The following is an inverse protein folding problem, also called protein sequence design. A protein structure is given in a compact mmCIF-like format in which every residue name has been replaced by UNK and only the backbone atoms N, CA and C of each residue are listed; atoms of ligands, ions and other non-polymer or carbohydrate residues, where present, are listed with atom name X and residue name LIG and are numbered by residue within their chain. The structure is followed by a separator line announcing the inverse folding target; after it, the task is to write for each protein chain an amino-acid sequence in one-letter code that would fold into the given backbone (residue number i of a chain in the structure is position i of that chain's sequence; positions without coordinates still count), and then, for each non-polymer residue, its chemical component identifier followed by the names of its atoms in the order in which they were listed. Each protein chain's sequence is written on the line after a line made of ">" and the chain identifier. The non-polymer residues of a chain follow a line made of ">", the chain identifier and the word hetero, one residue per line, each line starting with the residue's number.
data_IF_243542843052
#
_entry.id   IF_243542843052
#
_cell.length_a   1.000
_cell.length_b   1.000
_cell.length_c   1.000
_cell.angle_alpha   90.00
_cell.angle_beta   90.00
_cell.angle_gamma   90.00
#
_symmetry.space_group_name_H-M   'P 1'
#
loop_
_entity.id
_entity.type
_entity.pdbx_description
1 polymer ?
#
# COMPACT_ATOMS: atom_id res chain seq x y z
N UNK A 1 35.72 40.94 -1.52
CA UNK A 1 35.34 40.93 -0.15
C UNK A 1 36.44 39.64 0.72
N UNK A 2 36.80 38.80 0.48
CA UNK A 2 38.10 37.73 0.84
C UNK A 2 39.12 38.51 0.50
N UNK A 3 39.49 39.30 -0.90
CA UNK A 3 41.19 40.01 -0.32
C UNK A 3 41.00 41.33 -0.22
N UNK A 4 40.02 41.71 0.15
CA UNK A 4 39.55 42.90 1.19
C UNK A 4 39.71 42.79 2.93
N UNK A 5 39.27 41.57 3.02
CA UNK A 5 39.82 41.02 4.62
C UNK A 5 41.23 40.21 4.85
N UNK A 6 41.93 39.81 3.58
CA UNK A 6 43.11 39.31 3.69
C UNK A 6 44.75 40.17 3.57
N UNK A 7 43.59 41.17 2.87
CA UNK A 7 44.63 42.48 2.80
C UNK A 7 44.76 43.53 4.66
N UNK A 8 43.49 43.37 5.08
CA UNK A 8 43.41 43.45 6.53
C UNK A 8 43.61 42.92 7.79
N UNK A 9 44.32 42.22 7.83
CA UNK A 9 44.90 41.26 8.63
C UNK A 9 43.45 40.98 9.35
N UNK A 10 42.03 40.45 8.55
CA UNK A 10 40.84 39.87 9.53
C UNK A 10 39.82 40.70 10.19
N UNK A 11 40.58 42.03 10.16
CA UNK A 11 39.55 42.66 10.95
C UNK A 11 38.34 43.65 10.14
N UNK A 12 38.25 43.19 8.72
CA UNK A 12 37.22 43.63 7.45
C UNK A 12 35.98 42.37 7.55
N UNK A 13 34.57 43.42 7.90
CA UNK A 13 33.17 42.51 7.81
C UNK A 13 33.10 41.73 6.61
N UNK A 14 32.95 40.46 6.86
CA UNK A 14 32.48 39.28 5.46
C UNK A 14 31.45 39.21 5.56
N UNK A 15 30.06 39.18 4.99
CA UNK A 15 29.14 39.21 4.83
C UNK A 15 28.56 37.73 4.15
N UNK A 16 28.42 36.79 4.98
CA UNK A 16 28.14 35.26 4.73
C UNK A 16 26.65 35.48 4.13
N UNK A 17 26.10 35.81 4.53
CA UNK A 17 24.40 35.87 4.20
C UNK A 17 24.07 34.69 3.35
N UNK A 18 24.77 35.04 2.08
CA UNK A 18 24.57 34.34 0.75
C UNK A 18 24.87 32.73 1.52
N UNK A 19 26.03 32.81 1.52
CA UNK A 19 26.17 31.18 1.84
C UNK A 19 25.47 30.49 2.95
N UNK A 20 25.26 31.12 3.81
CA UNK A 20 24.06 31.17 5.48
C UNK A 20 23.16 30.39 4.42
N UNK A 21 22.24 31.01 3.30
CA UNK A 21 21.02 30.96 2.74
C UNK A 21 20.92 29.85 1.85
N UNK A 22 22.53 29.57 1.22
CA UNK A 22 22.49 28.70 0.38
C UNK A 22 22.62 26.95 1.11
N UNK A 23 23.49 27.53 2.39
CA UNK A 23 23.27 25.89 3.89
C UNK A 23 22.20 25.93 3.63
N UNK A 24 21.16 26.75 4.24
CA UNK A 24 19.55 26.35 4.59
C UNK A 24 18.85 25.74 3.39
N UNK A 25 18.95 26.07 2.48
CA UNK A 25 18.19 25.90 1.52
C UNK A 25 18.37 24.37 0.56
N UNK A 26 20.32 23.91 1.09
CA UNK A 26 20.77 22.42 0.77
C UNK A 26 20.39 21.50 2.19
N UNK A 27 19.91 22.10 2.97
CA UNK A 27 19.03 21.87 4.63
C UNK A 27 18.03 20.81 4.02
N UNK A 28 16.77 21.76 3.35
CA UNK A 28 15.56 21.67 3.35
C UNK A 28 15.53 20.64 2.22
N UNK A 29 16.70 20.60 1.32
CA UNK A 29 16.70 19.67 0.21
C UNK A 29 17.08 17.98 0.83
N UNK A 30 17.73 18.15 1.67
CA UNK A 30 18.10 16.89 2.26
C UNK A 30 17.58 16.47 3.52
N UNK A 31 16.51 17.17 3.94
CA UNK A 31 15.21 17.38 4.81
C UNK A 31 14.16 16.65 3.91
N UNK A 32 14.21 17.20 2.76
CA UNK A 32 12.75 16.25 1.76
C UNK A 32 13.43 14.77 0.99
N UNK A 33 14.58 15.15 0.89
CA UNK A 33 15.06 13.37 0.15
C UNK A 33 15.16 12.34 1.34
N UNK A 34 15.70 12.63 2.83
CA UNK A 34 15.26 12.21 3.92
C UNK A 34 13.85 11.25 4.32
N UNK A 35 12.57 12.36 4.05
CA UNK A 35 11.76 13.07 3.93
C UNK A 35 10.62 10.92 3.22
N UNK A 36 11.12 11.80 1.66
CA UNK A 36 10.79 10.61 0.44
C UNK A 36 11.45 9.55 0.86
N UNK A 37 12.60 9.29 1.30
CA UNK A 37 13.40 7.98 1.98
C UNK A 37 12.15 7.12 3.10
N UNK A 38 12.11 8.31 3.72
CA UNK A 38 10.94 7.53 4.76
C UNK A 38 9.97 7.54 4.35
N UNK A 39 8.94 7.83 3.27
CA UNK A 39 7.88 7.17 2.47
C UNK A 39 7.92 5.76 1.58
N UNK A 40 9.04 6.01 1.39
CA UNK A 40 9.99 4.73 0.93
C UNK A 40 10.26 3.50 1.64
N UNK A 41 10.25 3.62 3.02
CA UNK A 41 10.93 2.88 3.92
C UNK A 41 9.04 1.75 4.59
N UNK A 42 8.57 2.97 4.17
CA UNK A 42 6.92 2.46 4.60
C UNK A 42 5.83 1.50 3.67
N UNK A 43 6.67 1.97 2.53
CA UNK A 43 6.30 1.02 1.06
C UNK A 43 6.62 -0.48 1.28
N UNK A 44 8.06 -0.22 1.83
CA UNK A 44 9.01 -1.38 1.91
C UNK A 44 8.38 -2.82 3.01
N UNK A 45 7.68 -1.73 3.90
CA UNK A 45 7.24 -2.64 5.28
C UNK A 45 5.51 -3.27 5.27
N UNK A 46 5.35 -2.84 3.94
CA UNK A 46 3.79 -3.66 2.59
C UNK A 46 4.07 -5.23 3.10
N UNK A 47 5.49 -5.76 3.56
CA UNK A 47 6.06 -7.03 3.64
C UNK A 47 5.08 -7.69 4.36
N UNK A 48 4.74 -6.95 5.82
CA UNK A 48 3.65 -6.78 6.94
C UNK A 48 2.23 -7.57 6.58
N UNK A 49 1.41 -8.59 6.35
CA UNK A 49 0.15 -8.87 5.95
C UNK A 49 -0.60 -7.52 6.39
N UNK A 50 -0.52 -7.01 8.05
CA UNK A 50 -1.14 -6.39 8.63
C UNK A 50 -1.46 -4.79 7.45
N UNK A 51 0.22 -4.39 7.27
CA UNK A 51 0.39 -3.35 7.04
C UNK A 51 -0.24 -3.25 5.18
N UNK A 52 0.41 -4.07 4.72
CA UNK A 52 -0.37 -4.31 3.09
C UNK A 52 -1.39 -4.33 2.92
N UNK A 53 -2.74 -4.97 3.91
CA UNK A 53 -4.02 -4.98 3.98
C UNK A 53 -4.51 -3.86 4.32
N UNK A 54 -3.86 -2.91 4.58
CA UNK A 54 -4.41 -1.58 5.17
C UNK A 54 -4.05 -0.17 4.21
N UNK A 55 -2.29 -0.60 3.74
CA UNK A 55 -2.54 0.22 2.46
C UNK A 55 -3.09 0.02 1.14
N UNK A 56 -3.58 -1.35 0.77
CA UNK A 56 -4.16 -1.79 -0.51
C UNK A 56 -5.85 -0.98 0.14
N UNK A 57 -5.81 -0.86 0.84
CA UNK A 57 -7.64 -0.43 1.49
C UNK A 57 -7.55 1.22 1.28
N UNK A 58 -6.65 1.38 2.04
CA UNK A 58 -6.52 2.74 1.77
C UNK A 58 -6.24 3.56 -0.15
N UNK A 59 -5.44 2.52 -0.81
CA UNK A 59 -5.72 3.05 -2.02
C UNK A 59 -6.49 2.81 -2.36
N UNK A 60 -7.48 1.49 -2.50
CA UNK A 60 -8.96 1.61 -3.22
C UNK A 60 -9.47 2.84 -2.62
N UNK A 61 -9.71 3.14 -0.79
CA UNK A 61 -10.53 4.63 -0.72
C UNK A 61 -9.81 5.92 -1.57
N UNK A 62 -9.14 5.48 -1.81
CA UNK A 62 -7.77 7.12 -2.38
C UNK A 62 -8.73 7.69 -3.17
N UNK A 63 -9.52 7.01 -3.91
CA UNK A 63 -10.16 7.64 -5.44
C UNK A 63 -11.65 8.43 -4.68
N UNK A 64 -12.26 8.28 -3.56
CA UNK A 64 -13.39 8.69 -2.80
C UNK A 64 -12.94 9.66 -2.16
N UNK A 65 -11.83 9.34 -1.65
CA UNK A 65 -11.02 10.18 -0.57
C UNK A 65 -10.20 11.74 -1.48
N UNK A 66 -9.91 11.85 -2.57
CA UNK A 66 -9.89 12.54 -3.27
C UNK A 66 -11.04 13.64 -4.01
N UNK A 67 -11.92 12.63 -4.36
CA UNK A 67 -13.20 13.66 -4.37
C UNK A 67 -13.92 14.42 -3.54
N UNK A 68 -13.58 13.97 -2.50
CA UNK A 68 -14.25 14.63 -1.00
C UNK A 68 -12.94 15.83 -0.56
N UNK A 69 -11.98 15.14 -0.98
CA UNK A 69 -10.70 16.07 -1.05
C UNK A 69 -11.00 17.52 -1.63
N UNK A 70 -11.59 17.14 -2.56
CA UNK A 70 -11.86 18.57 -3.56
C UNK A 70 -12.28 19.79 -2.91
N UNK A 71 -13.73 19.46 -2.50
CA UNK A 71 -14.89 20.01 -1.72
C UNK A 71 -14.39 20.18 -0.35
N UNK A 72 -13.50 19.74 0.43
CA UNK A 72 -13.05 19.79 1.53
C UNK A 72 -11.81 21.02 1.05
N UNK A 73 -11.10 21.07 0.32
CA UNK A 73 -10.23 22.38 0.23
C UNK A 73 -11.07 23.44 -0.49
N UNK A 74 -11.79 23.22 -0.77
CA UNK A 74 -12.78 24.56 -1.29
C UNK A 74 -13.32 25.47 -0.40
N UNK A 75 -14.18 24.90 0.39
CA UNK A 75 -14.67 25.15 1.80
C UNK A 75 -13.76 25.73 2.65
N UNK A 76 -12.79 25.19 3.13
CA UNK A 76 -11.55 25.70 4.04
C UNK A 76 -10.57 26.93 3.13
N UNK A 77 -10.23 26.81 1.99
CA UNK A 77 -10.17 28.21 1.07
C UNK A 77 -11.20 29.31 1.10
N UNK A 78 -12.49 29.07 1.35
CA UNK A 78 -13.81 29.94 1.31
C UNK A 78 -13.57 30.71 2.76
N UNK A 79 -13.49 29.78 3.47
CA UNK A 79 -13.51 30.53 5.23
C UNK A 79 -12.18 31.13 5.07
N UNK A 80 -11.85 30.29 5.04
CA UNK A 80 -9.99 31.08 5.10
C UNK A 80 -9.73 32.54 4.50
N UNK A 81 -10.31 32.50 2.97
CA UNK A 81 -10.29 34.10 2.40
C UNK A 81 -11.63 34.84 3.16
N UNK A 82 -12.50 34.80 3.25
CA UNK A 82 -13.51 35.27 4.34
C UNK A 82 -12.80 36.18 5.83
N UNK A 83 -12.26 34.45 6.25
CA UNK A 83 -11.71 35.23 7.92
C UNK A 83 -10.07 35.92 7.40
N UNK A 84 -9.42 35.95 6.55
CA UNK A 84 -8.30 36.65 5.96
C UNK A 84 -8.80 38.22 5.83
N UNK A 85 -10.13 38.46 4.78
CA UNK A 85 -10.49 39.71 4.11
C UNK A 85 -10.81 40.58 5.67
N UNK A 86 -11.54 39.96 6.59
CA UNK A 86 -12.34 40.85 8.09
C UNK A 86 -11.04 40.58 8.64
N UNK A 87 -10.37 39.97 9.33
CA UNK A 87 -9.34 39.87 10.77
C UNK A 87 -7.78 40.77 9.97
N UNK A 88 -7.17 40.27 8.78
CA UNK A 88 -5.89 40.76 8.28
C UNK A 88 -5.01 42.02 8.77
N UNK A 89 -6.27 43.45 8.84
CA UNK A 89 -5.68 44.65 9.21
C UNK A 89 -6.04 44.48 11.22
N UNK A 90 -6.24 43.48 11.64
CA UNK A 90 -6.58 43.48 13.06
C UNK A 90 -5.90 42.76 14.01
N UNK A 91 -5.45 41.46 13.57
CA UNK A 91 -4.94 40.31 13.57
C UNK A 91 -3.80 40.47 13.21
N UNK A 92 -2.34 39.91 13.86
CA UNK A 92 -1.04 39.40 13.31
C UNK A 92 -1.21 38.07 12.90
N UNK A 93 -2.18 37.26 13.48
CA UNK A 93 -2.03 35.46 13.01
C UNK A 93 -2.81 35.77 11.78
N UNK A 94 -3.52 36.53 11.26
CA UNK A 94 -4.32 36.80 10.02
C UNK A 94 -3.87 37.86 9.06
N UNK A 95 -2.39 38.12 9.26
CA UNK A 95 -1.69 38.93 7.86
C UNK A 95 -1.51 38.60 6.93
N UNK A 96 -0.97 37.21 7.01
CA UNK A 96 -0.87 36.46 5.23
C UNK A 96 -2.09 35.18 5.51
N UNK A 97 -2.14 34.93 4.20
CA UNK A 97 -2.95 33.80 3.68
C UNK A 97 -2.80 32.57 4.42
N UNK A 98 -1.21 32.35 4.63
CA UNK A 98 -0.33 30.97 4.93
C UNK A 98 -0.82 31.28 6.35
N UNK A 99 -0.55 32.36 7.38
CA UNK A 99 -0.68 32.84 8.52
C UNK A 99 -2.40 32.49 8.98
N UNK A 100 -2.90 32.80 7.83
CA UNK A 100 -4.51 32.48 8.15
C UNK A 100 -5.12 30.86 8.40
N UNK A 101 -4.06 30.18 7.59
CA UNK A 101 -4.23 28.44 7.39
C UNK A 101 -3.67 27.97 8.43
N UNK A 102 -2.62 28.15 8.56
CA UNK A 102 -1.94 27.90 9.82
C UNK A 102 -2.77 28.18 11.26
N UNK A 103 -3.65 29.31 11.70
CA UNK A 103 -4.16 29.18 12.38
C UNK A 103 -5.65 28.50 12.44
N UNK A 104 -6.31 28.70 11.20
CA UNK A 104 -7.45 28.23 10.80
C UNK A 104 -7.59 26.37 11.26
N UNK A 105 -6.49 25.70 10.85
CA UNK A 105 -6.17 24.55 11.04
C UNK A 105 -5.60 23.82 12.31
N UNK A 106 -5.12 24.74 13.04
CA UNK A 106 -4.93 24.82 14.57
C UNK A 106 -5.97 25.39 15.32
N UNK A 107 -6.79 26.32 14.99
CA UNK A 107 -8.36 26.45 15.48
C UNK A 107 -9.17 25.09 15.08
N UNK A 108 -9.04 24.09 13.96
CA UNK A 108 -9.50 23.03 13.72
C UNK A 108 -9.27 21.83 15.11
N UNK A 109 -7.79 22.14 15.32
CA UNK A 109 -7.38 20.89 16.52
C UNK A 109 -7.58 21.40 17.95
N UNK A 110 -8.12 22.59 17.78
CA UNK A 110 -9.00 22.90 19.39
C UNK A 110 -7.86 24.15 20.12
N UNK A 111 -6.76 24.04 19.16
CA UNK A 111 -5.71 25.16 19.87
C UNK A 111 -6.27 26.72 19.41
N UNK A 112 -7.39 27.35 20.05
CA UNK A 112 -7.73 28.62 19.73
C UNK A 112 -7.46 29.83 21.02
N UNK A 113 -6.71 30.71 20.74
CA UNK A 113 -6.82 32.03 21.73
C UNK A 113 -7.98 32.87 21.27
N UNK A 114 -8.85 32.51 22.13
CA UNK A 114 -10.36 33.27 22.16
C UNK A 114 -10.22 34.72 22.30
N UNK A 115 -9.17 35.22 23.71
CA UNK A 115 -8.75 36.51 23.67
C UNK A 115 -9.00 37.61 22.71
N UNK A 116 -8.56 37.53 21.19
CA UNK A 116 -8.15 38.50 20.63
C UNK A 116 -9.38 38.46 19.51
N UNK A 117 -10.48 37.63 19.29
CA UNK A 117 -11.64 38.04 18.14
C UNK A 117 -12.68 38.54 18.65
N UNK A 118 -12.16 40.18 19.02
CA UNK A 118 -12.88 41.49 19.70
C UNK A 118 -13.97 42.13 18.50
N UNK A 119 -14.43 41.21 17.61
CA UNK A 119 -15.29 41.84 16.68
C UNK A 119 -16.20 41.32 16.02
N UNK A 120 -17.58 41.62 16.34
CA UNK A 120 -18.72 41.21 16.43
C UNK A 120 -18.96 40.01 15.43
N UNK A 121 -18.84 40.46 13.95
CA UNK A 121 -18.80 39.50 12.75
C UNK A 121 -17.37 38.54 12.57
N UNK A 122 -16.45 38.84 12.38
CA UNK A 122 -15.53 38.12 12.52
C UNK A 122 -15.36 37.22 13.34
N UNK A 123 -15.73 37.22 15.04
CA UNK A 123 -16.03 35.96 15.75
C UNK A 123 -17.18 35.56 15.68
N UNK A 124 -18.07 35.67 15.07
CA UNK A 124 -19.22 34.67 14.69
C UNK A 124 -19.00 34.05 13.28
N UNK A 125 -18.31 34.26 12.21
CA UNK A 125 -17.76 33.78 11.17
C UNK A 125 -16.77 32.79 11.62
N UNK A 126 -15.83 33.02 12.59
CA UNK A 126 -14.74 32.43 13.08
C UNK A 126 -15.55 31.22 13.89
N UNK A 127 -17.10 31.20 14.72
CA UNK A 127 -17.54 30.48 15.67
C UNK A 127 -18.48 29.20 14.42
N UNK A 128 -18.60 29.55 13.32
CA UNK A 128 -19.42 28.99 12.44
C UNK A 128 -18.28 28.21 11.92
N UNK A 129 -17.01 28.60 11.34
CA UNK A 129 -16.07 27.61 10.68
C UNK A 129 -15.66 26.76 11.91
N UNK A 130 -15.43 26.98 13.21
CA UNK A 130 -15.08 25.97 14.06
C UNK A 130 -16.02 25.03 14.52
N UNK A 131 -17.18 25.45 14.44
CA UNK A 131 -18.21 24.17 14.06
C UNK A 131 -18.63 23.43 13.54
N UNK A 132 -18.52 23.80 11.64
CA UNK A 132 -18.45 23.10 10.58
C UNK A 132 -17.34 22.17 10.55
N UNK A 133 -16.07 23.18 10.46
CA UNK A 133 -14.38 22.09 10.50
C UNK A 133 -14.44 21.19 11.36
N UNK A 134 -14.78 21.51 12.76
CA UNK A 134 -14.87 20.54 13.60
C UNK A 134 -15.85 19.31 13.78
N UNK A 135 -17.23 19.80 13.74
CA UNK A 135 -18.18 18.66 13.58
C UNK A 135 -18.31 18.16 12.21
N UNK A 136 -18.64 18.68 11.43
CA UNK A 136 -18.73 18.48 10.30
C UNK A 136 -17.40 17.85 9.37
N UNK A 137 -16.74 18.54 8.98
CA UNK A 137 -15.63 18.69 7.78
C UNK A 137 -14.98 17.32 8.12
N UNK A 138 -14.37 16.98 9.28
CA UNK A 138 -13.45 15.78 10.59
C UNK A 138 -14.17 14.91 10.46
N UNK A 139 -15.23 14.86 10.79
CA UNK A 139 -16.84 14.24 11.29
C UNK A 139 -17.12 13.04 9.62
N UNK A 140 -17.19 14.07 8.83
CA UNK A 140 -17.49 13.09 7.42
C UNK A 140 -15.93 12.77 6.71
N UNK A 141 -15.33 13.27 6.75
CA UNK A 141 -13.87 12.90 6.33
C UNK A 141 -13.65 11.41 7.21
N UNK A 142 -13.68 11.07 8.40
CA UNK A 142 -13.42 9.92 9.39
C UNK A 142 -14.83 9.02 8.30
N UNK A 143 -16.07 9.22 8.38
CA UNK A 143 -16.84 8.74 7.66
C UNK A 143 -16.58 7.67 6.77
N UNK A 144 -16.23 8.63 5.40
CA UNK A 144 -15.68 8.29 4.35
C UNK A 144 -14.77 7.24 4.39
N UNK A 145 -13.50 7.78 5.08
CA UNK A 145 -12.29 6.77 5.54
C UNK A 145 -12.84 5.14 5.89
N UNK A 146 -14.09 5.33 7.07
CA UNK A 146 -14.86 4.07 7.87
C UNK A 146 -15.08 3.41 6.95
N UNK A 147 -16.50 3.87 5.77
CA UNK A 147 -16.83 3.73 4.74
C UNK A 147 -16.37 2.68 4.06
N UNK A 148 -15.43 3.15 3.32
CA UNK A 148 -14.41 2.30 2.35
C UNK A 148 -13.47 1.86 3.40
N UNK A 149 -13.11 1.29 4.35
CA UNK A 149 -12.57 0.46 4.71
C UNK A 149 -13.41 -1.07 5.56
N UNK A 150 -14.58 -0.43 5.62
CA UNK A 150 -15.72 -1.48 5.27
C UNK A 150 -16.25 -2.50 4.08
N UNK A 151 -15.98 -1.43 3.22
CA UNK A 151 -16.07 -2.23 1.59
C UNK A 151 -15.13 -3.19 1.52
N UNK A 152 -13.65 -2.81 1.76
CA UNK A 152 -12.77 -3.81 1.40
C UNK A 152 -12.62 -4.77 2.46
N UNK A 153 -13.09 -4.32 3.95
CA UNK A 153 -12.92 -5.92 4.84
C UNK A 153 -14.16 -6.60 4.74
N UNK A 154 -15.28 -6.28 3.97
CA UNK A 154 -16.02 -7.07 3.45
C UNK A 154 -16.06 -8.25 1.77
N UNK A 155 -15.07 -7.37 1.26
CA UNK A 155 -14.32 -7.90 -0.11
C UNK A 155 -13.23 -9.58 0.38
N UNK A 156 -14.34 -10.16 0.58
CA UNK A 156 -13.21 -11.28 1.13
C UNK A 156 -12.53 -12.07 -0.38
N UNK A 157 -13.20 -11.61 -1.12
CA UNK A 157 -12.33 -12.39 -2.50
C UNK A 157 -10.86 -12.00 -2.82
N UNK A 158 -10.82 -10.97 -2.97
CA UNK A 158 -9.58 -9.94 -3.34
C UNK A 158 -7.96 -10.45 -2.02
N UNK A 159 -8.68 -10.66 -0.62
CA UNK A 159 -7.76 -10.80 0.62
C UNK A 159 -7.16 -12.17 0.43
N UNK A 160 -7.88 -13.35 -0.34
CA UNK A 160 -7.11 -14.66 -0.29
C UNK A 160 -6.18 -14.74 -1.21
N UNK A 161 -5.88 -14.15 -2.54
CA UNK A 161 -5.01 -14.43 -3.64
C UNK A 161 -3.97 -14.18 -3.43
N UNK A 162 -3.53 -13.16 -3.17
CA UNK A 162 -2.10 -12.46 -3.16
C UNK A 162 -1.40 -12.91 -1.63
N UNK A 163 -2.28 -13.72 -0.38
CA UNK A 163 -1.45 -14.03 0.57
C UNK A 163 -1.24 -15.57 0.81
N UNK A 164 -2.35 -16.20 -0.01
CA UNK A 164 -2.00 -17.38 -0.41
C UNK A 164 -0.78 -17.84 -1.27
N UNK A 165 -0.11 -17.17 -2.26
CA UNK A 165 1.43 -16.92 -2.93
C UNK A 165 2.34 -17.16 -1.65
N UNK A 166 2.17 -15.93 -0.87
CA UNK A 166 3.48 -15.97 0.38
C UNK A 166 2.73 -17.30 1.39
N UNK A 167 1.97 -17.88 1.71
CA UNK A 167 2.00 -18.92 2.62
C UNK A 167 2.72 -20.59 1.34
N UNK A 168 2.10 -20.07 0.54
CA UNK A 168 2.95 -21.24 -0.82
C UNK A 168 4.02 -21.33 -0.39
N UNK A 169 4.70 -20.07 -0.56
CA UNK A 169 6.81 -19.86 -0.93
C UNK A 169 6.86 -20.46 0.46
N UNK A 170 6.11 -20.01 1.51
CA UNK A 170 7.26 -20.34 2.76
C UNK A 170 6.66 -22.03 2.96
N UNK A 171 5.92 -22.67 2.34
CA UNK A 171 5.40 -24.01 2.59
C UNK A 171 6.42 -24.43 1.80
N UNK A 172 6.82 -23.98 0.71
CA UNK A 172 7.35 -24.90 -0.84
C UNK A 172 9.35 -24.66 -0.20
N UNK A 173 9.33 -23.34 0.51
CA UNK A 173 10.55 -22.88 1.29
C UNK A 173 10.77 -24.30 2.44
N UNK A 174 10.29 -24.30 3.26
CA UNK A 174 10.24 -24.90 4.38
C UNK A 174 9.92 -26.52 4.17
N UNK A 175 9.10 -26.53 2.99
CA UNK A 175 9.41 -28.42 2.14
C UNK A 175 10.57 -28.78 1.70
N UNK A 176 11.75 -27.42 1.42
CA UNK A 176 12.63 -27.81 0.15
C UNK A 176 13.90 -27.96 1.34
N UNK A 177 13.89 -27.27 2.87
CA UNK A 177 14.63 -27.56 3.53
C UNK A 177 14.13 -28.87 4.68
N UNK A 178 13.47 -29.28 4.24
CA UNK A 178 13.26 -30.79 5.22
C UNK A 178 12.58 -30.79 6.19
N UNK A 179 12.01 -29.15 7.19
CA UNK A 179 11.76 -29.67 8.32
C UNK A 179 10.14 -29.44 8.46
N UNK A 180 9.61 -29.69 7.69
CA UNK A 180 8.27 -29.88 7.83
C UNK A 180 7.52 -31.41 8.07
N UNK A 181 7.25 -31.54 9.37
CA UNK A 181 6.22 -32.16 10.01
C UNK A 181 5.01 -31.91 9.75
N UNK A 182 4.43 -33.15 9.45
CA UNK A 182 2.94 -33.20 8.68
C UNK A 182 1.79 -32.87 9.92
N UNK A 183 1.94 -32.29 11.20
CA UNK A 183 1.11 -32.29 12.04
C UNK A 183 0.98 -30.78 12.62
N UNK A 184 1.52 -29.45 11.41
CA UNK A 184 1.43 -28.49 11.92
C UNK A 184 0.37 -27.62 10.69
N UNK A 185 -1.04 -28.20 10.09
CA UNK A 185 -1.56 -27.56 9.24
C UNK A 185 -2.26 -26.34 9.34
N UNK A 186 -2.22 -25.18 9.15
CA UNK A 186 -3.46 -24.58 9.08
C UNK A 186 -4.27 -24.89 8.23
N UNK A 187 -5.66 -24.61 8.36
CA UNK A 187 -6.60 -25.11 7.47
C UNK A 187 -6.83 -24.11 6.28
N UNK A 188 -5.78 -24.51 5.45
CA UNK A 188 -5.76 -23.96 3.89
C UNK A 188 -6.32 -24.53 2.86
N UNK A 189 -7.48 -23.77 2.66
CA UNK A 189 -8.38 -24.66 1.48
C UNK A 189 -7.62 -24.22 0.20
N UNK A 190 -6.84 -25.59 0.30
CA UNK A 190 -6.51 -25.90 -1.26
C UNK A 190 -7.66 -26.51 -1.82
N UNK A 191 -8.30 -26.12 -2.50
CA UNK A 191 -8.83 -27.05 -3.89
C UNK A 191 -7.82 -27.18 -4.76
N UNK A 192 -7.20 -28.31 -5.33
CA UNK A 192 -7.97 -29.37 -5.60
C UNK A 192 -7.26 -30.79 -5.41
N UNK A 193 -7.03 -31.10 -4.23
CA UNK A 193 -6.84 -33.03 -4.15
C UNK A 193 -6.84 -33.73 -5.56
N UNK A 194 -7.89 -33.14 -6.07
CA UNK A 194 -8.04 -34.04 -7.16
C UNK A 194 -7.55 -34.30 -8.74
N UNK A 195 -6.96 -33.08 -8.82
CA UNK A 195 -6.25 -33.25 -9.85
C UNK A 195 -5.06 -33.65 -9.74
N UNK A 196 -4.38 -33.77 -8.11
CA UNK A 196 -3.12 -33.96 -7.77
C UNK A 196 -3.15 -35.79 -7.98
N UNK A 197 -4.55 -36.32 -7.16
CA UNK A 197 -4.50 -37.44 -7.51
C UNK A 197 -4.50 -38.15 -9.41
N UNK A 198 -5.11 -37.64 -9.99
CA UNK A 198 -5.36 -37.68 -11.69
C UNK A 198 -3.98 -37.51 -11.93
N UNK A 199 -2.74 -36.83 -12.18
CA UNK A 199 -1.76 -36.81 -12.19
C UNK A 199 -0.68 -37.85 -12.00
N UNK A 200 -0.84 -37.98 -10.17
CA UNK A 200 -0.49 -39.22 -9.59
C UNK A 200 -0.71 -40.54 -10.33
N UNK A 201 -1.85 -40.89 -10.54
CA UNK A 201 -2.57 -42.09 -11.18
C UNK A 201 -1.84 -42.23 -12.89
N UNK A 202 -1.85 -41.30 -13.58
CA UNK A 202 -1.82 -41.02 -14.47
C UNK A 202 -0.17 -41.13 -14.93
N UNK A 203 0.33 -40.73 -13.58
CA UNK A 203 2.49 -41.04 -13.65
C UNK A 203 2.55 -42.65 -13.37
N UNK A 204 1.59 -43.40 -12.40
CA UNK A 204 2.37 -44.52 -11.99
C UNK A 204 1.80 -45.51 -12.91
N UNK A 205 0.35 -45.60 -13.80
CA UNK A 205 0.93 -45.76 -15.02
C UNK A 205 1.46 -45.67 -16.21
N UNK A 206 1.95 -44.86 -16.60
CA UNK A 206 3.09 -44.51 -17.39
C UNK A 206 4.64 -45.12 -16.59
N UNK A 207 4.87 -45.07 -15.51
CA UNK A 207 5.70 -45.49 -14.79
C UNK A 207 6.03 -47.45 -14.71
N UNK A 208 4.22 -47.65 -14.93
CA UNK A 208 4.09 -49.36 -14.89
C UNK A 208 4.26 -49.81 -16.67
N UNK A 209 4.07 -49.19 -17.41
CA UNK A 209 3.83 -49.44 -18.99
C UNK A 209 5.76 -48.97 -19.20
N UNK A 210 6.76 -48.06 -18.60
CA UNK A 210 7.80 -48.19 -19.03
C UNK A 210 8.47 -49.55 -18.16
N UNK A 211 8.22 -49.81 -17.18
CA UNK A 211 8.54 -51.20 -16.06
C UNK A 211 8.41 -52.35 -17.21
N UNK A 212 7.02 -52.66 -17.42
CA UNK A 212 6.52 -52.95 -18.73
C UNK A 212 7.23 -53.71 -20.07
N UNK A 213 7.64 -52.37 -20.28
CA UNK A 213 8.67 -52.39 -21.44
C UNK A 213 10.41 -52.59 -21.31
N UNK A 214 10.91 -52.39 -20.46
CA UNK A 214 11.85 -52.54 -20.04
C UNK A 214 11.91 -54.03 -19.76
N UNK A 215 11.32 -54.62 -18.36
CA UNK A 215 11.14 -56.28 -18.51
C UNK A 215 10.93 -56.88 -19.78
N UNK A 216 9.85 -56.52 -20.82
CA UNK A 216 9.57 -57.33 -22.44
C UNK A 216 11.51 -57.12 -22.84
N UNK A 217 12.01 -56.09 -22.95
CA UNK A 217 13.57 -55.48 -23.42
C UNK A 217 14.25 -56.57 -22.79
N UNK A 218 14.40 -56.77 -21.63
CA UNK A 218 15.22 -57.94 -20.81
C UNK A 218 14.61 -59.63 -21.23
N UNK A 219 13.78 -60.19 -21.74
CA UNK A 219 13.36 -61.25 -21.71
C UNK A 219 13.80 -61.57 -23.17
N UNK A 220 13.37 -60.76 -24.23
CA UNK A 220 13.82 -60.39 -25.67
C UNK A 220 15.56 -60.27 -25.51
N UNK A 221 15.93 -60.51 -24.62
CA UNK A 221 17.55 -60.30 -24.89
C UNK A 221 18.01 -62.12 -24.99
N UNK A 222 17.07 -62.83 -24.46
CA UNK A 222 17.10 -64.24 -24.24
C UNK A 222 16.68 -65.61 -24.71
N UNK A 223 15.47 -64.92 -26.03
CA UNK A 223 14.91 -65.64 -26.75
C UNK A 223 14.87 -64.97 -27.54
N UNK A 224 15.14 -65.55 -29.24
CA UNK A 224 14.90 -65.42 -30.80
C UNK A 224 13.57 -66.09 -31.00
N UNK A 225 12.71 -65.54 -30.87
CA UNK A 225 11.35 -66.31 -31.10
C UNK A 225 10.17 -64.74 -31.34
N UNK A 226 10.01 -64.46 -32.21
CA UNK A 226 8.74 -63.75 -32.55
C UNK A 226 7.20 -63.77 -32.43
N UNK A 227 7.01 -63.73 -31.30
CA UNK A 227 5.58 -63.79 -30.94
C UNK A 227 4.76 -62.16 -30.88
N UNK A 228 3.72 -62.90 -31.56
CA UNK A 228 2.55 -61.28 -32.38
C UNK A 228 2.36 -60.95 -30.90
N UNK A 229 2.09 -59.97 -30.25
CA UNK A 229 1.23 -59.69 -29.08
C UNK A 229 -0.13 -59.63 -29.35
N UNK A 230 -1.30 -59.96 -28.55
CA UNK A 230 -2.89 -59.91 -29.17
C UNK A 230 -2.84 -58.26 -29.26
N UNK A 231 -4.03 -57.83 -30.09
CA UNK A 231 -4.46 -56.25 -30.50
C UNK A 231 -5.06 -55.84 -29.20
N UNK A 232 -4.77 -54.71 -29.25
CA UNK A 232 -5.60 -53.89 -28.34
C UNK A 232 -6.52 -53.35 -28.23
N UNK A 233 -7.57 -53.41 -26.84
CA UNK A 233 -8.70 -52.68 -27.38
C UNK A 233 -8.87 -51.73 -27.60
N UNK A 234 -7.69 -50.78 -27.55
CA UNK A 234 -8.46 -49.57 -28.68
C UNK A 234 -8.57 -49.83 -30.52
N UNK A 235 -8.30 -50.56 -30.86
CA UNK A 235 -8.68 -51.29 -32.82
C UNK A 235 -10.15 -52.02 -32.59
N UNK A 236 -10.87 -51.87 -31.64
CA UNK A 236 -12.12 -52.37 -31.36
C UNK A 236 -13.48 -51.46 -32.27
N UNK A 237 -13.91 -51.21 -33.14
CA UNK A 237 -14.75 -50.64 -33.71
C UNK A 237 -15.90 -50.26 -32.68
N UNK A 238 -16.29 -49.25 -32.04
CA UNK A 238 -17.49 -48.65 -30.82
C UNK A 238 -18.51 -49.23 -31.60
N UNK A 239 -19.24 -50.09 -30.83
CA UNK A 239 -20.32 -50.36 -30.84
C UNK A 239 -21.44 -49.38 -31.40
N UNK A 240 -22.50 -49.08 -32.70
CA UNK A 240 -23.37 -48.48 -33.07
C UNK A 240 -24.46 -48.73 -31.94
N UNK A 241 -24.70 -48.05 -31.15
CA UNK A 241 -26.22 -47.95 -30.64
C UNK A 241 -27.63 -47.11 -30.93
N UNK A 242 -28.63 -47.90 -31.48
CA UNK A 242 -29.98 -47.89 -31.70
C UNK A 242 -30.44 -47.04 -31.13
#
# INVERSE_FOLDING_TARGET
>A
ALENFAANNGNAYINLSQQRNMELMFTFCVAGVVFFVSCKLIKILRFNRRIAFLADTLDYAGVSITDFAVVFVLIICAFNASLYCLLWNKLESYKSAVATFETTTAGMLGKFHLTTVLFRLGSVIFMIFMYTGTLFLINIFVMIVMYEFEQVRNDSSRQTNQYEIIDHIQTKVLRSIGLYGRENVPACYVRDSMKDYELLNTLSAKADLLLHRVLRWRINENDDDMVLPPRRAQDMPKPLYL
#
